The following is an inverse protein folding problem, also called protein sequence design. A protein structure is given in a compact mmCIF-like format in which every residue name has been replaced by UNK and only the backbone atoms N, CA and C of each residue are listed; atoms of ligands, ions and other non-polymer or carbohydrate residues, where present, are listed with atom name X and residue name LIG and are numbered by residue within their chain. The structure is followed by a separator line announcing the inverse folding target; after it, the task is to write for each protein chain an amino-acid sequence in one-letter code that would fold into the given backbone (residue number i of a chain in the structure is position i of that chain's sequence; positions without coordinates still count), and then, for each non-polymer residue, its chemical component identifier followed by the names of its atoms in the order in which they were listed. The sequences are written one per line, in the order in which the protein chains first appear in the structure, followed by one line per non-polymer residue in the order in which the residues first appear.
data_IF_967542628515
#
_entry.id   IF_967542628515
#
_cell.length_a   1.000
_cell.length_b   1.000
_cell.length_c   1.000
_cell.angle_alpha   90.00
_cell.angle_beta   90.00
_cell.angle_gamma   90.00
#
_symmetry.space_group_name_H-M   'P 1'
#
loop_
_entity.id
_entity.type
_entity.pdbx_description
1 polymer ?
#
# COMPACT_ATOMS: atom_id res chain seq x y z
N UNK A 1 9.20 13.69 78.14
CA UNK A 1 9.15 12.61 77.02
C UNK A 1 8.53 13.11 75.75
N UNK A 2 9.64 12.78 74.56
CA UNK A 2 8.97 13.89 73.75
C UNK A 2 9.39 12.99 72.69
N UNK A 3 7.90 12.45 71.67
CA UNK A 3 7.94 11.22 70.93
C UNK A 3 8.52 11.49 69.80
N UNK A 4 9.45 10.92 69.07
CA UNK A 4 10.04 11.42 67.73
C UNK A 4 9.33 10.74 66.42
N UNK A 5 8.80 11.14 65.75
CA UNK A 5 8.19 10.81 64.56
C UNK A 5 9.64 10.61 63.83
N UNK A 6 9.48 9.15 63.04
CA UNK A 6 10.29 8.85 62.20
C UNK A 6 9.82 9.77 60.90
N UNK A 7 10.77 10.66 60.28
CA UNK A 7 10.59 11.46 58.79
C UNK A 7 10.63 10.22 57.81
N UNK A 8 9.50 9.48 57.00
CA UNK A 8 9.35 8.80 56.01
C UNK A 8 9.75 9.23 54.67
N UNK A 9 10.79 8.83 54.53
CA UNK A 9 11.71 9.64 52.84
C UNK A 9 10.73 9.17 52.24
N UNK A 10 9.99 9.63 51.36
CA UNK A 10 9.33 9.14 50.39
C UNK A 10 10.42 9.24 48.98
N UNK A 11 10.71 8.08 48.51
CA UNK A 11 11.34 8.35 47.49
C UNK A 11 10.87 8.56 46.06
N UNK A 12 11.14 9.66 45.70
CA UNK A 12 10.43 9.52 44.14
C UNK A 12 10.86 8.96 42.80
N UNK A 13 10.15 7.67 42.88
CA UNK A 13 10.50 7.16 41.25
C UNK A 13 10.61 8.12 40.68
N UNK A 14 11.64 8.13 39.90
CA UNK A 14 11.45 8.68 38.60
C UNK A 14 11.16 7.77 37.99
N UNK A 15 9.91 7.70 37.09
CA UNK A 15 9.43 6.89 36.28
C UNK A 15 10.34 6.90 34.91
N UNK A 16 11.45 5.77 34.28
CA UNK A 16 11.69 6.06 33.07
C UNK A 16 10.94 6.80 32.24
N UNK A 17 11.19 7.27 31.20
CA UNK A 17 10.10 7.70 30.56
C UNK A 17 10.39 6.40 29.35
N UNK A 18 9.36 5.97 29.48
CA UNK A 18 9.30 4.88 28.43
C UNK A 18 9.49 4.88 26.86
N UNK A 19 10.58 4.45 26.34
CA UNK A 19 11.01 5.03 25.17
C UNK A 19 10.09 3.83 24.25
N UNK A 20 9.64 5.08 23.47
CA UNK A 20 8.62 4.03 22.59
C UNK A 20 9.30 3.38 22.15
N UNK A 21 8.52 1.70 21.98
CA UNK A 21 9.33 0.86 21.10
C UNK A 21 9.35 1.23 19.82
N UNK A 22 10.37 1.04 19.13
CA UNK A 22 10.66 1.02 17.71
C UNK A 22 10.48 0.38 17.08
N UNK A 23 9.41 0.39 15.60
CA UNK A 23 8.89 -0.08 14.95
C UNK A 23 9.86 -1.01 14.38
N UNK A 24 9.34 -2.33 14.12
CA UNK A 24 9.94 -3.16 13.73
C UNK A 24 9.53 -2.57 12.05
N UNK A 25 10.58 -2.82 10.81
CA UNK A 25 10.21 -2.56 9.45
C UNK A 25 8.87 -3.28 9.17
N UNK A 26 8.21 -4.47 9.69
CA UNK A 26 7.05 -5.33 9.02
C UNK A 26 5.90 -3.97 10.03
N UNK A 27 5.81 -3.54 11.31
CA UNK A 27 4.79 -2.88 11.42
C UNK A 27 5.09 -1.59 10.67
N UNK A 28 6.07 -1.19 10.26
CA UNK A 28 5.95 0.21 9.22
C UNK A 28 5.81 -0.22 7.74
N UNK A 29 6.02 -1.40 7.61
CA UNK A 29 5.46 -1.29 6.58
C UNK A 29 4.17 -1.71 6.16
N UNK A 30 3.72 -2.18 7.49
CA UNK A 30 2.14 -2.59 7.63
C UNK A 30 1.24 -1.53 7.87
N UNK A 31 1.79 -0.33 8.72
CA UNK A 31 1.13 1.24 8.85
C UNK A 31 1.14 1.80 7.59
N UNK A 32 2.54 2.13 6.80
CA UNK A 32 2.45 2.46 5.26
C UNK A 32 1.48 1.98 4.53
N UNK A 33 1.45 0.48 4.33
CA UNK A 33 0.17 0.03 3.21
C UNK A 33 -1.46 0.21 3.92
N UNK A 34 -1.57 -0.13 4.88
CA UNK A 34 -2.73 0.81 5.72
C UNK A 34 -3.66 1.72 5.38
N UNK A 35 -2.49 2.95 5.14
CA UNK A 35 -2.84 4.39 5.02
C UNK A 35 -2.95 4.53 3.36
N UNK A 36 -2.05 3.61 2.83
CA UNK A 36 -2.20 3.66 1.27
C UNK A 36 -3.52 2.69 0.46
N UNK A 37 -3.91 1.66 0.96
CA UNK A 37 -4.80 0.91 1.09
C UNK A 37 -6.03 2.10 1.41
N UNK A 38 -6.09 2.55 2.83
CA UNK A 38 -7.64 3.83 2.83
C UNK A 38 -7.35 4.73 2.04
N UNK A 39 -6.48 5.48 1.81
CA UNK A 39 -6.59 6.29 0.37
C UNK A 39 -7.14 5.97 -0.54
N UNK A 40 -6.23 4.92 -1.20
CA UNK A 40 -7.01 4.44 -2.84
C UNK A 40 -8.35 4.00 -2.59
N UNK A 41 -8.71 3.28 -1.64
CA UNK A 41 -9.90 2.74 -1.35
C UNK A 41 -10.95 4.00 -1.09
N UNK A 42 -10.95 4.53 -0.51
CA UNK A 42 -11.74 6.09 -0.25
C UNK A 42 -11.70 6.94 -1.80
N UNK A 43 -10.92 7.41 -2.17
CA UNK A 43 -10.63 7.70 -3.81
C UNK A 43 -11.48 6.96 -4.64
N UNK A 44 -11.01 5.57 -4.70
CA UNK A 44 -11.83 4.62 -5.64
C UNK A 44 -13.50 4.13 -5.70
N UNK A 45 -14.00 4.62 -4.08
CA UNK A 45 -15.12 4.57 -3.77
C UNK A 45 -16.18 5.35 -3.95
N UNK A 46 -15.83 6.42 -3.11
CA UNK A 46 -16.46 8.12 -3.00
C UNK A 46 -16.05 8.82 -4.08
N UNK A 47 -14.82 8.73 -4.98
CA UNK A 47 -14.74 9.72 -5.95
C UNK A 47 -15.22 8.99 -7.53
N UNK A 48 -14.06 7.94 -8.03
CA UNK A 48 -14.06 7.34 -9.33
C UNK A 48 -15.54 6.29 -9.76
N UNK A 49 -15.93 5.75 -8.53
CA UNK A 49 -17.38 4.76 -8.48
C UNK A 49 -18.76 5.66 -8.37
N UNK A 50 -18.58 6.63 -7.23
CA UNK A 50 -19.64 7.29 -7.56
C UNK A 50 -19.97 8.34 -8.74
N UNK A 51 -18.70 8.63 -9.25
CA UNK A 51 -19.25 10.11 -10.17
C UNK A 51 -19.02 8.81 -11.40
N UNK A 52 -18.43 8.00 -11.71
CA UNK A 52 -18.47 7.13 -13.20
C UNK A 52 -19.79 6.27 -13.36
N UNK A 53 -19.99 5.21 -11.91
CA UNK A 53 -21.08 4.53 -12.12
C UNK A 53 -22.15 4.45 -11.70
N UNK A 54 -22.36 5.61 -10.77
CA UNK A 54 -23.38 5.84 -9.76
C UNK A 54 -24.33 6.81 -10.65
N UNK A 55 -23.52 7.88 -10.45
CA UNK A 55 -23.95 9.56 -11.20
C UNK A 55 -23.39 9.64 -12.69
N UNK A 56 -22.68 9.07 -13.65
CA UNK A 56 -22.47 8.92 -14.43
C UNK A 56 -22.19 10.07 -14.95
N UNK A 57 -21.45 11.44 -13.79
CA UNK A 57 -21.11 12.80 -14.64
C UNK A 57 -19.74 12.81 -15.07
N UNK A 58 -19.02 12.19 -14.86
CA UNK A 58 -17.53 11.89 -15.44
C UNK A 58 -16.87 10.64 -15.51
N UNK A 59 -16.44 10.49 -16.76
CA UNK A 59 -15.54 9.19 -16.91
C UNK A 59 -14.13 9.44 -15.63
N UNK A 60 -13.63 8.16 -15.83
CA UNK A 60 -11.70 7.84 -15.40
C UNK A 60 -11.34 7.41 -16.50
N UNK A 61 -10.22 7.84 -16.75
CA UNK A 61 -9.60 7.15 -18.18
C UNK A 61 -7.90 7.23 -17.45
N UNK A 62 -7.36 6.76 -18.32
CA UNK A 62 -5.27 6.28 -18.86
C UNK A 62 -5.15 7.93 -19.54
N UNK A 63 -6.06 8.32 -20.38
CA UNK A 63 -6.08 9.66 -21.12
C UNK A 63 -6.76 10.74 -19.91
N UNK A 64 -6.66 11.13 -18.80
CA UNK A 64 -7.24 11.46 -17.96
C UNK A 64 -7.68 12.47 -18.38
N UNK A 65 -6.05 13.51 -18.96
CA UNK A 65 -6.20 15.24 -19.32
C UNK A 65 -6.23 15.68 -20.27
N UNK A 66 -6.20 14.59 -21.56
CA UNK A 66 -6.94 14.49 -22.67
C UNK A 66 -8.38 14.52 -22.92
N UNK A 67 -9.01 13.10 -22.31
CA UNK A 67 -10.05 13.39 -21.74
C UNK A 67 -11.19 14.33 -20.99
N UNK A 68 -10.55 15.25 -20.30
CA UNK A 68 -10.96 15.66 -19.12
C UNK A 68 -11.62 15.09 -18.20
N UNK A 69 -11.02 13.90 -17.70
CA UNK A 69 -11.37 12.70 -16.96
C UNK A 69 -10.77 12.81 -15.74
N UNK A 70 -11.31 12.20 -14.68
CA UNK A 70 -10.35 11.39 -13.75
C UNK A 70 -9.26 10.48 -13.76
N UNK A 71 -8.12 10.38 -12.94
CA UNK A 71 -7.15 9.88 -12.88
C UNK A 71 -7.97 8.66 -12.31
N UNK A 72 -7.03 7.47 -12.73
CA UNK A 72 -7.59 5.86 -12.88
C UNK A 72 -7.06 5.38 -11.13
N UNK A 73 -7.47 4.95 -10.05
CA UNK A 73 -7.18 4.52 -8.49
C UNK A 73 -5.54 3.93 -8.99
N UNK A 74 -4.85 3.23 -9.79
CA UNK A 74 -3.70 2.94 -10.38
C UNK A 74 -2.84 3.78 -10.86
N UNK A 75 -3.56 4.92 -11.54
CA UNK A 75 -2.35 6.11 -11.99
C UNK A 75 -2.46 7.16 -10.33
N UNK A 76 -3.61 7.67 -9.98
CA UNK A 76 -3.40 7.89 -8.54
C UNK A 76 -2.27 7.14 -7.53
N UNK A 77 -2.04 6.27 -7.56
CA UNK A 77 -1.29 5.14 -6.71
C UNK A 77 -0.12 5.88 -7.28
N UNK A 78 0.24 5.72 -8.56
CA UNK A 78 1.43 5.56 -8.98
C UNK A 78 1.92 7.26 -8.87
N UNK A 79 1.06 8.08 -9.09
CA UNK A 79 1.54 9.27 -8.93
C UNK A 79 1.58 9.84 -7.22
N UNK A 80 1.05 9.43 -6.41
CA UNK A 80 1.27 9.27 -5.17
C UNK A 80 2.97 8.76 -4.60
N UNK A 81 3.41 7.42 -5.32
CA UNK A 81 4.37 6.61 -5.18
C UNK A 81 5.91 7.65 -6.29
N UNK A 82 5.54 8.64 -7.24
CA UNK A 82 6.56 9.37 -7.71
C UNK A 82 6.83 10.44 -6.81
N UNK A 83 5.39 11.52 -6.12
CA UNK A 83 5.58 12.29 -5.29
C UNK A 83 6.25 11.81 -4.13
N UNK A 84 6.05 11.04 -3.85
CA UNK A 84 6.84 10.28 -2.51
C UNK A 84 8.19 10.34 -2.35
N UNK A 85 9.20 9.53 -3.40
CA UNK A 85 10.15 9.39 -3.99
C UNK A 85 10.86 10.49 -4.30
N UNK A 86 10.28 11.33 -5.12
CA UNK A 86 10.88 13.10 -5.10
C UNK A 86 11.14 13.69 -4.20
N UNK A 87 10.21 13.70 -2.86
CA UNK A 87 10.52 14.29 -1.70
C UNK A 87 12.00 13.51 -0.83
N UNK A 88 12.68 12.49 -1.60
CA UNK A 88 13.54 11.77 -1.15
C UNK A 88 13.31 10.96 0.04
N UNK A 89 11.97 10.75 -0.08
CA UNK A 89 11.26 9.34 0.88
C UNK A 89 12.26 7.78 0.78
N UNK A 90 13.03 7.43 1.81
CA UNK A 90 14.14 5.99 1.80
C UNK A 90 12.96 5.18 1.57
N UNK A 91 11.94 4.92 1.47
CA UNK A 91 11.08 3.59 0.77
C UNK A 91 10.83 3.83 -0.35
N UNK A 92 10.11 2.44 -1.46
CA UNK A 92 9.64 2.76 -2.40
C UNK A 92 8.07 2.00 -2.32
N UNK A 93 7.10 2.36 -2.93
CA UNK A 93 6.07 1.30 -2.96
C UNK A 93 5.92 1.29 -4.77
N UNK A 94 4.97 0.67 -4.93
CA UNK A 94 4.15 0.33 -6.37
C UNK A 94 3.43 -1.01 -6.17
N UNK A 95 2.41 -0.50 -7.29
CA UNK A 95 1.23 -1.93 -7.67
C UNK A 95 1.88 -2.93 -8.79
N UNK A 96 1.89 -4.31 -8.43
CA UNK A 96 2.38 -4.84 -9.36
C UNK A 96 1.13 -5.95 -9.85
N UNK A 97 1.29 -6.62 -10.43
CA UNK A 97 0.14 -7.71 -10.82
C UNK A 97 1.04 -8.82 -11.78
N UNK A 98 0.42 -10.02 -11.48
CA UNK A 98 0.62 -11.35 -12.51
C UNK A 98 -0.09 -11.38 -13.69
N UNK A 99 -1.01 -10.32 -13.67
CA UNK A 99 -1.82 -9.78 -15.50
C UNK A 99 -2.04 -8.27 -15.02
N UNK A 100 -1.11 -7.36 -15.55
CA UNK A 100 -1.25 -6.14 -15.61
C UNK A 100 -1.63 -5.52 -16.85
N UNK A 101 -2.41 -4.47 -16.76
CA UNK A 101 -2.97 -4.19 -18.24
C UNK A 101 -2.03 -2.93 -18.49
N UNK A 102 -1.16 -2.25 -17.24
CA UNK A 102 -0.13 -1.80 -17.72
C UNK A 102 1.17 -2.74 -17.51
N UNK A 103 2.20 -2.99 -18.95
CA UNK A 103 3.20 -3.54 -18.83
C UNK A 103 4.00 -3.31 -18.11
N UNK A 104 3.99 -2.10 -17.07
CA UNK A 104 5.04 -1.78 -16.43
C UNK A 104 4.89 -2.33 -14.85
N UNK A 105 3.99 -2.49 -14.89
CA UNK A 105 3.42 -3.42 -13.69
C UNK A 105 3.84 -4.83 -13.50
N UNK A 106 4.79 -5.29 -14.27
CA UNK A 106 4.76 -6.63 -14.24
C UNK A 106 6.09 -6.57 -13.12
N UNK A 107 5.79 -8.02 -12.34
CA UNK A 107 7.30 -8.35 -11.55
C UNK A 107 8.56 -8.39 -12.29
N UNK A 108 9.59 -8.03 -11.49
CA UNK A 108 10.46 -7.86 -12.53
C UNK A 108 11.57 -9.07 -11.39
N UNK A 109 11.44 -8.82 -10.40
CA UNK A 109 12.51 -9.47 -9.31
C UNK A 109 11.57 -10.99 -8.94
N UNK A 110 12.61 -12.17 -8.44
CA UNK A 110 11.97 -13.39 -8.23
C UNK A 110 10.97 -13.56 -6.91
N UNK A 111 11.42 -12.20 -5.71
CA UNK A 111 10.51 -12.02 -4.63
C UNK A 111 9.30 -11.37 -5.32
N UNK A 112 9.14 -10.41 -6.39
CA UNK A 112 7.88 -10.17 -6.42
C UNK A 112 6.71 -11.22 -7.06
N UNK A 113 7.79 -12.12 -8.10
CA UNK A 113 6.90 -13.12 -8.62
C UNK A 113 6.13 -14.09 -7.59
N UNK A 114 7.35 -14.66 -6.49
CA UNK A 114 7.07 -15.15 -5.47
C UNK A 114 5.76 -14.74 -4.55
N UNK A 115 5.93 -13.69 -4.45
CA UNK A 115 4.97 -12.87 -3.39
C UNK A 115 3.43 -12.71 -3.96
N UNK A 116 3.72 -12.20 -5.37
CA UNK A 116 2.46 -11.69 -6.01
C UNK A 116 1.75 -13.60 -5.82
N UNK A 117 2.50 -14.51 -6.15
CA UNK A 117 1.68 -15.67 -6.41
C UNK A 117 1.14 -15.93 -4.76
N UNK A 118 1.92 -15.83 -3.75
CA UNK A 118 1.65 -16.16 -2.45
C UNK A 118 0.53 -14.89 -1.95
N UNK A 119 0.54 -14.06 -1.95
CA UNK A 119 -0.68 -13.12 -1.72
C UNK A 119 -2.37 -13.27 -1.92
N UNK A 120 -2.25 -14.26 -3.68
CA UNK A 120 -3.80 -14.32 -4.34
C UNK A 120 -4.34 -15.10 -3.05
N UNK A 121 -3.56 -15.80 -1.93
CA UNK A 121 -4.05 -16.10 -0.84
C UNK A 121 -5.10 -15.64 -0.17
N UNK A 122 -4.72 -14.17 -0.20
CA UNK A 122 -5.27 -13.27 0.62
C UNK A 122 -4.55 -12.61 2.04
N UNK A 123 -3.15 -13.44 2.24
CA UNK A 123 -2.32 -12.73 3.10
C UNK A 123 -1.66 -12.40 2.65
N UNK A 124 -0.82 -10.93 3.82
CA UNK A 124 0.45 -10.42 3.37
C UNK A 124 1.64 -11.42 3.04
N UNK A 125 2.64 -11.13 2.08
CA UNK A 125 3.95 -11.75 2.07
C UNK A 125 4.91 -11.09 2.45
N UNK A 126 6.26 -11.46 3.32
CA UNK A 126 6.72 -10.81 3.57
C UNK A 126 8.38 -11.54 3.24
N UNK A 127 9.41 -10.60 2.60
CA UNK A 127 11.03 -11.10 2.12
C UNK A 127 12.11 -10.19 2.05
N UNK A 128 12.68 -10.65 2.19
CA UNK A 128 14.20 -9.91 2.15
C UNK A 128 14.74 -9.75 0.47
N UNK A 129 15.19 -9.27 0.22
CA UNK A 129 16.25 -8.90 -0.82
C UNK A 129 16.98 -8.23 -1.81
N UNK A 130 17.66 -7.93 -2.52
CA UNK A 130 18.85 -7.77 -2.69
C UNK A 130 18.95 -6.65 -3.75
N UNK A 131 18.85 -5.45 -4.35
CA UNK A 131 18.28 -4.62 -5.45
C UNK A 131 19.79 -3.51 -5.46
N UNK A 132 20.46 -3.61 -6.37
CA UNK A 132 21.25 -2.27 -6.82
C UNK A 132 22.10 -2.64 -5.55
N UNK A 133 22.68 -3.75 -4.89
CA UNK A 133 23.51 -3.87 -3.53
C UNK A 133 22.99 -3.39 -2.60
N UNK A 134 22.17 -2.83 -2.59
CA UNK A 134 21.62 -2.39 -1.35
C UNK A 134 19.99 -3.69 -0.46
N UNK A 135 20.11 -4.42 0.54
CA UNK A 135 19.19 -4.75 1.12
C UNK A 135 17.91 -4.46 1.42
N UNK A 136 17.02 -4.90 1.65
CA UNK A 136 15.78 -4.45 1.38
C UNK A 136 14.73 -5.33 2.44
N UNK A 137 13.72 -4.99 2.99
CA UNK A 137 12.39 -5.38 3.28
C UNK A 137 11.26 -5.27 2.31
N UNK A 138 10.98 -6.24 2.42
CA UNK A 138 9.85 -5.73 1.00
C UNK A 138 8.76 -7.01 1.69
N UNK A 139 7.90 -5.85 1.58
CA UNK A 139 6.26 -6.71 2.12
C UNK A 139 5.31 -6.56 0.60
N UNK A 140 4.56 -7.36 0.68
CA UNK A 140 3.46 -7.88 -0.54
C UNK A 140 2.58 -7.98 -0.23
N UNK A 141 1.14 -6.92 -0.19
CA UNK A 141 0.05 -7.00 0.42
C UNK A 141 -0.59 -7.07 -0.66
N UNK A 142 -2.02 -7.94 -0.55
CA UNK A 142 -2.89 -8.57 -1.92
C UNK A 142 -3.84 -7.27 -2.50
N UNK A 143 -3.49 -6.30 -3.20
CA UNK A 143 -4.71 -5.50 -3.82
C UNK A 143 -5.65 -6.11 -4.41
N UNK A 144 -7.01 -6.09 -3.63
CA UNK A 144 -8.26 -6.39 -3.73
C UNK A 144 -9.08 -5.74 -5.01
N UNK A 145 -10.75 -6.26 -4.95
CA UNK A 145 -11.08 -5.48 -6.70
C UNK A 145 -12.35 -4.99 -5.46
N UNK A 146 -11.94 -3.83 -4.87
CA UNK A 146 -12.62 -3.45 -4.08
C UNK A 146 -13.56 -2.56 -4.22
N UNK A 147 -13.95 -2.20 -5.63
CA UNK A 147 -15.40 -0.83 -6.22
C UNK A 147 -15.68 -2.06 -7.89
N UNK A 148 -16.26 -1.72 -8.22
CA UNK A 148 -16.82 -2.26 -9.56
C UNK A 148 -15.99 -2.08 -10.94
N UNK A 149 -15.84 0.12 -10.47
CA UNK A 149 -15.13 0.36 -11.11
C UNK A 149 -13.75 -0.39 -11.98
N UNK A 150 -13.20 -1.02 -10.80
CA UNK A 150 -11.95 -2.04 -10.60
C UNK A 150 -11.74 -3.34 -11.85
N UNK A 151 -13.21 -3.80 -11.80
CA UNK A 151 -13.42 -5.03 -12.48
C UNK A 151 -13.76 -5.10 -13.98
N UNK A 152 -14.46 -3.19 -13.81
CA UNK A 152 -14.98 -3.28 -15.16
C UNK A 152 -13.87 -2.94 -16.15
N UNK A 153 -12.92 -1.68 -15.82
CA UNK A 153 -11.54 -1.51 -16.74
C UNK A 153 -10.85 -2.79 -16.57
N UNK A 154 -10.22 -3.57 -15.91
CA UNK A 154 -9.71 -4.77 -16.18
C UNK A 154 -10.50 -5.73 -16.73
N UNK A 155 -11.74 -5.64 -16.49
CA UNK A 155 -12.20 -6.80 -17.64
C UNK A 155 -12.32 -7.03 -19.66
N UNK A 156 -12.84 -5.27 -19.43
CA UNK A 156 -13.16 -4.43 -20.54
C UNK A 156 -11.83 -4.36 -21.23
N UNK A 157 -10.84 -4.05 -20.61
CA UNK A 157 -9.56 -3.36 -21.41
C UNK A 157 -8.84 -4.21 -22.20
N UNK A 158 -8.52 -3.97 -23.51
CA UNK A 158 -7.86 -4.46 -24.40
C UNK A 158 -6.52 -5.32 -24.28
N UNK A 159 -6.00 -4.75 -23.62
CA UNK A 159 -4.51 -5.21 -23.24
C UNK A 159 -4.78 -6.20 -21.70
N UNK A 160 -5.71 -6.49 -21.28
CA UNK A 160 -6.01 -7.02 -20.21
C UNK A 160 -5.72 -8.38 -20.27
N UNK A 161 -4.55 -9.23 -19.62
CA UNK A 161 -4.19 -10.40 -19.36
C UNK A 161 -5.46 -11.38 -19.22
N UNK A 162 -6.53 -11.13 -18.27
CA UNK A 162 -7.35 -11.66 -17.65
C UNK A 162 -8.45 -10.98 -17.49
N UNK A 163 -9.38 -11.45 -17.98
CA UNK A 163 -11.05 -10.68 -17.96
C UNK A 163 -11.68 -11.14 -17.46
N UNK A 164 -12.12 -12.26 -16.05
CA UNK A 164 -12.63 -12.64 -15.38
C UNK A 164 -12.65 -12.36 -14.03
N UNK A 165 -12.09 -11.30 -13.43
CA UNK A 165 -12.15 -10.60 -12.07
C UNK A 165 -13.78 -10.75 -11.48
N UNK A 166 -13.92 -11.03 -10.35
CA UNK A 166 -14.66 -10.47 -9.75
C UNK A 166 -14.42 -9.77 -8.63
N UNK A 167 -15.60 -8.88 -7.89
CA UNK A 167 -15.71 -8.28 -6.45
C UNK A 167 -14.75 -9.48 -5.40
N UNK A 168 -13.73 -8.65 -4.82
CA UNK A 168 -13.17 -9.18 -3.62
C UNK A 168 -11.78 -10.25 -4.46
N UNK A 169 -11.98 -10.44 -5.77
CA UNK A 169 -10.58 -10.85 -6.54
C UNK A 169 -9.36 -10.35 -5.82
N UNK A 170 -8.26 -10.93 -5.76
CA UNK A 170 -6.75 -10.16 -6.09
C UNK A 170 -6.22 -10.08 -7.38
N UNK A 171 -6.22 -8.60 -7.55
CA UNK A 171 -6.01 -8.44 -8.93
C UNK A 171 -4.51 -7.97 -8.72
N UNK A 172 -3.31 -7.98 -8.05
CA UNK A 172 -2.35 -7.97 -7.65
C UNK A 172 -1.95 -7.45 -6.60
N UNK A 173 -0.87 -7.04 -6.48
CA UNK A 173 0.07 -6.48 -5.01
C UNK A 173 0.68 -5.15 -5.00
N UNK A 174 0.47 -4.63 -3.65
CA UNK A 174 0.84 -3.55 -2.90
C UNK A 174 2.14 -4.08 -3.05
N UNK A 175 3.42 -3.60 -3.29
CA UNK A 175 4.88 -3.88 -2.79
C UNK A 175 5.67 -2.40 -2.24
N UNK A 176 5.71 -3.17 -1.25
CA UNK A 176 6.70 -1.83 -0.31
C UNK A 176 7.96 -2.44 0.43
N UNK A 177 9.06 -1.64 -0.06
CA UNK A 177 10.37 -1.73 0.42
C UNK A 177 11.28 -0.65 1.29
N UNK A 178 11.57 -1.10 2.40
CA UNK A 178 12.27 -0.33 3.12
C UNK A 178 13.83 -0.86 3.15
N UNK A 179 14.11 0.02 3.17
CA UNK A 179 15.99 -0.29 2.82
C UNK A 179 16.29 -0.82 4.68
N UNK A 180 17.20 -2.15 4.54
CA UNK A 180 17.65 -2.78 5.76
C UNK A 180 19.16 -2.46 5.74
N UNK A 181 19.51 -2.35 6.58
CA UNK A 181 20.93 -2.20 6.87
C UNK A 181 21.86 -3.40 7.19
#
# INVERSE_FOLDING_TARGET
MRKLIPLAALGCVLGQPALAAEWTHKEIADALHSIMEADRTVYTKLIVNRLQNQEKVIKASEHWKDDKALVLPAQMFRYGSEAVAEKGAKFSYSLLSLWPVNKQNNAKTPVEKEGLEAVLKGDPYYKTETLGGKKYFTAIYPDKAVAKACITCHNDHKDSPRKDFKMGDVMGGVVVRLPIQ
#
